data_IF_051252052233
#
_entry.id   IF_051252052233
#
_cell.length_a   1.000
_cell.length_b   1.000
_cell.length_c   1.000
_cell.angle_alpha   90.00
_cell.angle_beta   90.00
_cell.angle_gamma   90.00
#
_symmetry.space_group_name_H-M   'P 1'
#
loop_
_entity.id
_entity.type
_entity.pdbx_description
1 polymer ?
#
# COMPACT_ATOMS: atom_id res chain seq x y z
N UNK A 1 -93.02 49.40 -15.00
CA UNK A 1 -91.03 49.77 -14.81
C UNK A 1 -90.73 48.91 -14.22
N UNK A 2 -89.95 48.10 -14.79
CA UNK A 2 -88.97 47.49 -14.11
C UNK A 2 -87.46 47.32 -13.91
N UNK A 3 -86.56 47.21 -13.06
CA UNK A 3 -85.24 48.04 -12.92
C UNK A 3 -84.55 46.41 -12.74
N UNK A 4 -83.65 46.40 -14.17
CA UNK A 4 -82.59 44.82 -13.63
C UNK A 4 -81.73 45.55 -13.50
N UNK A 5 -81.04 44.59 -12.10
CA UNK A 5 -79.54 44.75 -11.71
C UNK A 5 -78.48 44.13 -12.07
N UNK A 6 -78.06 44.75 -12.94
CA UNK A 6 -76.68 43.86 -13.35
C UNK A 6 -75.67 43.46 -12.18
N UNK A 7 -74.93 42.38 -11.76
CA UNK A 7 -74.22 41.67 -10.67
C UNK A 7 -73.12 41.45 -12.12
N UNK A 8 -71.82 42.38 -11.09
CA UNK A 8 -70.38 41.94 -11.79
C UNK A 8 -69.84 40.60 -11.29
N UNK A 9 -69.95 39.64 -12.15
CA UNK A 9 -68.78 38.25 -12.11
C UNK A 9 -67.24 38.59 -11.69
N UNK A 10 -67.10 38.62 -10.61
CA UNK A 10 -65.40 38.29 -10.33
C UNK A 10 -64.98 37.18 -10.77
N UNK A 11 -63.65 36.91 -11.63
CA UNK A 11 -63.26 36.46 -11.98
C UNK A 11 -61.52 36.09 -11.15
N UNK A 12 -61.87 34.86 -10.25
CA UNK A 12 -60.94 34.69 -9.38
C UNK A 12 -59.59 34.33 -10.45
N UNK A 13 -58.85 34.52 -10.89
CA UNK A 13 -57.40 34.45 -10.87
C UNK A 13 -56.62 33.24 -9.80
N UNK A 14 -56.78 32.03 -10.20
CA UNK A 14 -55.18 31.13 -9.52
C UNK A 14 -54.04 31.51 -9.90
N UNK A 15 -53.36 32.11 -9.45
CA UNK A 15 -51.82 31.87 -9.93
C UNK A 15 -51.25 30.84 -8.88
N UNK A 16 -50.98 30.04 -9.67
CA UNK A 16 -50.15 28.61 -8.95
C UNK A 16 -48.59 29.36 -9.10
N UNK A 17 -48.05 29.80 -7.60
CA UNK A 17 -47.22 29.90 -7.36
C UNK A 17 -46.58 28.77 -7.12
N UNK A 18 -45.56 28.40 -8.64
CA UNK A 18 -44.75 27.15 -8.50
C UNK A 18 -43.31 27.23 -7.54
N UNK A 19 -43.80 27.03 -6.71
CA UNK A 19 -42.35 26.76 -5.73
C UNK A 19 -40.91 25.73 -6.39
N UNK A 20 -39.95 27.34 -6.79
CA UNK A 20 -38.62 26.80 -7.09
C UNK A 20 -38.31 25.80 -5.99
N UNK A 21 -38.18 24.54 -5.78
CA UNK A 21 -36.99 23.64 -4.77
C UNK A 21 -36.01 24.06 -5.42
N UNK A 22 -35.05 25.26 -4.43
CA UNK A 22 -33.51 24.97 -4.77
C UNK A 22 -33.22 23.48 -4.61
N UNK A 23 -32.42 23.51 -6.13
CA UNK A 23 -31.80 22.04 -6.32
C UNK A 23 -30.61 22.17 -5.27
N UNK A 24 -30.11 21.39 -3.95
CA UNK A 24 -28.98 21.58 -3.44
C UNK A 24 -28.19 21.11 -4.21
N UNK A 25 -27.28 22.20 -4.71
CA UNK A 25 -26.14 21.39 -5.19
C UNK A 25 -25.11 20.67 -4.63
N UNK A 26 -25.19 19.35 -4.87
CA UNK A 26 -24.43 18.64 -4.02
C UNK A 26 -22.96 19.11 -4.01
N UNK A 27 -22.53 19.42 -2.83
CA UNK A 27 -20.96 20.17 -3.12
C UNK A 27 -20.06 18.86 -3.34
N UNK A 28 -19.33 18.96 -4.74
CA UNK A 28 -18.22 18.06 -5.43
C UNK A 28 -17.95 17.29 -3.67
N UNK A 29 -18.00 16.70 -3.02
CA UNK A 29 -17.60 16.00 -1.61
C UNK A 29 -16.27 14.97 -2.40
N UNK A 30 -14.83 15.67 -1.49
CA UNK A 30 -14.05 15.08 -1.83
C UNK A 30 -13.30 14.01 -0.74
N UNK A 31 -12.90 13.18 -1.05
CA UNK A 31 -11.86 12.21 0.02
C UNK A 31 -10.50 11.99 -0.47
N UNK A 32 -9.46 12.65 0.94
CA UNK A 32 -8.34 13.17 0.38
C UNK A 32 -7.55 11.17 1.04
N UNK A 33 -7.29 10.63 0.64
CA UNK A 33 -6.30 9.56 0.91
C UNK A 33 -4.93 9.47 0.03
N UNK A 34 -4.22 8.81 1.38
CA UNK A 34 -2.89 8.66 1.20
C UNK A 34 -2.51 6.82 1.18
N UNK A 35 -1.82 6.65 0.36
CA UNK A 35 -1.56 5.26 0.40
C UNK A 35 -0.35 4.78 -0.41
N UNK A 36 0.15 3.35 -0.17
CA UNK A 36 1.25 3.03 -1.22
C UNK A 36 1.13 2.96 -2.16
N UNK A 37 2.20 3.48 -3.18
CA UNK A 37 2.61 3.26 -4.50
C UNK A 37 1.81 1.63 -5.26
N UNK A 38 1.22 1.87 -5.97
CA UNK A 38 0.77 0.55 -6.77
C UNK A 38 -0.17 -0.51 -6.24
N UNK A 39 -0.86 0.22 -5.30
CA UNK A 39 -1.60 -0.78 -4.54
C UNK A 39 -3.57 -0.26 -4.52
N UNK A 40 -3.66 0.11 -5.74
CA UNK A 40 -4.88 0.61 -6.43
C UNK A 40 -4.89 -0.45 -7.82
N UNK A 41 -6.06 -1.06 -7.87
CA UNK A 41 -6.24 -1.30 -9.82
C UNK A 41 -6.54 0.08 -10.32
N UNK A 42 -6.11 0.22 -11.56
CA UNK A 42 -6.02 1.81 -12.54
C UNK A 42 -7.69 2.26 -12.71
N UNK A 43 -8.43 0.97 -12.72
CA UNK A 43 -10.23 1.54 -12.78
C UNK A 43 -10.78 1.96 -11.26
N UNK A 44 -10.11 1.45 -9.99
CA UNK A 44 -10.78 1.66 -8.67
C UNK A 44 -11.01 2.72 -8.38
N UNK A 45 -10.32 3.82 -8.50
CA UNK A 45 -10.91 5.50 -8.49
C UNK A 45 -11.92 5.73 -9.11
N UNK A 46 -11.54 5.53 -10.22
CA UNK A 46 -13.07 6.20 -11.06
C UNK A 46 -13.87 5.30 -10.78
N UNK A 47 -13.89 4.02 -10.66
CA UNK A 47 -15.11 3.19 -10.43
C UNK A 47 -15.48 3.80 -8.71
N UNK A 48 -14.98 3.73 -8.11
CA UNK A 48 -15.90 4.58 -6.87
C UNK A 48 -16.47 6.38 -7.26
N UNK A 49 -15.32 7.12 -7.45
CA UNK A 49 -15.98 8.48 -8.25
C UNK A 49 -17.71 7.98 -8.82
N UNK A 50 -17.45 7.38 -10.18
CA UNK A 50 -18.69 6.88 -10.57
C UNK A 50 -19.95 5.95 -9.98
N UNK A 51 -19.38 5.46 -8.71
CA UNK A 51 -20.66 4.96 -7.80
C UNK A 51 -21.43 5.74 -7.29
N UNK A 52 -20.34 6.68 -6.47
CA UNK A 52 -20.66 7.49 -5.49
C UNK A 52 -20.81 8.85 -5.41
N UNK A 53 -20.33 9.24 -6.59
CA UNK A 53 -20.13 10.57 -6.88
C UNK A 53 -19.46 11.86 -6.36
N UNK A 54 -18.50 10.92 -5.20
CA UNK A 54 -17.24 11.48 -3.82
C UNK A 54 -16.06 11.18 -5.28
N UNK A 55 -15.18 12.92 -5.19
CA UNK A 55 -14.02 12.76 -5.54
C UNK A 55 -12.90 12.40 -4.59
N UNK A 56 -12.12 11.59 -5.52
CA UNK A 56 -11.19 10.85 -4.56
C UNK A 56 -9.88 11.32 -5.12
N UNK A 57 -8.89 12.79 -4.10
CA UNK A 57 -7.91 12.40 -4.17
C UNK A 57 -6.58 11.76 -3.78
N UNK A 58 -5.95 11.25 -4.26
CA UNK A 58 -5.31 10.59 -3.98
C UNK A 58 -3.69 10.30 -4.36
N UNK A 59 -2.93 10.61 -3.02
CA UNK A 59 -1.33 10.77 -3.03
C UNK A 59 -0.93 9.19 -2.70
N UNK A 60 0.53 8.99 -2.91
CA UNK A 60 1.24 8.42 -2.72
C UNK A 60 2.49 8.22 -2.01
N UNK A 61 2.66 7.53 -1.09
CA UNK A 61 4.13 7.19 -1.05
C UNK A 61 4.92 5.39 -0.78
N UNK A 62 6.04 5.63 -0.38
CA UNK A 62 6.76 4.59 -0.66
C UNK A 62 7.32 3.78 0.75
N UNK A 63 7.55 4.77 1.73
CA UNK A 63 7.59 4.22 3.14
C UNK A 63 6.68 4.55 4.19
N UNK A 64 6.56 4.10 5.54
CA UNK A 64 6.00 4.01 6.29
C UNK A 64 6.27 5.29 7.11
N UNK A 65 8.02 5.90 7.20
CA UNK A 65 8.95 7.08 8.12
C UNK A 65 7.83 8.14 7.06
N UNK A 66 7.80 8.33 5.97
CA UNK A 66 7.23 9.56 5.22
C UNK A 66 5.59 9.95 5.40
N UNK A 67 4.90 8.22 5.86
CA UNK A 67 3.90 8.89 6.50
C UNK A 67 3.60 9.06 7.55
N UNK A 68 4.34 8.69 8.59
CA UNK A 68 4.49 8.88 9.74
C UNK A 68 5.06 10.45 10.38
N UNK A 69 5.93 10.65 9.39
CA UNK A 69 6.20 12.26 9.41
C UNK A 69 5.05 13.29 9.15
N UNK A 70 4.25 12.82 8.20
CA UNK A 70 3.37 13.57 7.44
C UNK A 70 2.12 13.78 8.57
N UNK A 71 1.99 12.45 9.73
CA UNK A 71 0.37 12.42 10.24
C UNK A 71 0.93 13.10 11.63
N UNK A 72 2.26 12.89 11.98
CA UNK A 72 2.54 13.95 12.93
C UNK A 72 2.31 15.20 13.10
N UNK A 73 2.76 16.33 11.95
CA UNK A 73 2.32 17.67 11.84
C UNK A 73 1.05 17.92 12.15
N UNK A 74 -0.19 16.71 12.41
CA UNK A 74 -1.07 17.07 13.14
C UNK A 74 -2.30 17.38 12.69
N UNK A 75 -2.11 17.74 11.37
CA UNK A 75 -2.67 18.14 9.73
C UNK A 75 -2.50 17.97 8.81
N UNK A 76 -2.36 16.87 8.76
CA UNK A 76 -1.86 15.55 7.36
C UNK A 76 -2.99 16.13 6.15
N UNK A 77 -4.18 16.52 6.37
CA UNK A 77 -4.91 16.59 5.23
C UNK A 77 -5.90 15.50 4.49
N UNK A 78 -5.71 14.55 5.21
CA UNK A 78 -5.96 13.04 4.81
C UNK A 78 -6.63 12.92 5.62
N UNK A 79 -7.99 11.62 4.94
CA UNK A 79 -8.89 11.77 5.39
C UNK A 79 -8.91 9.97 5.33
N UNK A 80 -8.17 9.38 4.95
CA UNK A 80 -7.84 7.95 5.02
C UNK A 80 -6.24 7.64 4.58
N UNK A 81 -5.46 6.76 5.23
CA UNK A 81 -4.35 6.67 5.46
C UNK A 81 -3.99 5.30 5.51
N UNK A 82 -3.03 4.55 4.81
CA UNK A 82 -3.07 2.95 4.57
C UNK A 82 -1.68 2.41 5.66
N UNK A 83 -1.20 2.83 6.75
CA UNK A 83 0.26 2.22 7.63
C UNK A 83 0.26 0.98 7.78
N UNK A 84 1.25 -0.16 7.54
CA UNK A 84 1.90 -1.01 8.41
C UNK A 84 1.25 -1.33 9.61
N UNK A 85 0.95 -2.46 9.98
CA UNK A 85 0.26 -2.76 11.15
C UNK A 85 1.63 -2.53 12.26
N UNK A 86 2.57 -2.90 12.40
CA UNK A 86 3.60 -2.21 12.93
C UNK A 86 3.55 -0.25 13.28
N UNK A 87 3.53 0.17 11.89
CA UNK A 87 3.19 1.80 12.22
C UNK A 87 1.68 1.61 13.16
N UNK A 88 0.75 1.44 12.57
CA UNK A 88 -0.57 1.21 13.01
C UNK A 88 -0.73 1.57 14.48
N UNK A 89 -0.01 0.59 14.77
CA UNK A 89 -0.23 -0.07 16.39
C UNK A 89 -0.05 1.45 17.21
N UNK A 90 1.46 2.34 16.94
CA UNK A 90 2.03 2.87 17.66
C UNK A 90 1.33 4.55 17.45
N UNK A 91 0.90 4.39 16.12
CA UNK A 91 -0.11 5.94 15.74
C UNK A 91 -1.43 5.50 16.56
N UNK A 92 -2.30 4.60 16.70
CA UNK A 92 -3.21 4.50 17.13
C UNK A 92 -3.16 4.79 18.90
N UNK A 93 -1.94 4.39 19.46
CA UNK A 93 -1.48 4.95 21.02
C UNK A 93 -1.38 6.43 21.13
N UNK A 94 -0.77 6.68 19.65
CA UNK A 94 -0.65 8.16 19.75
C UNK A 94 -2.19 9.18 19.67
N UNK A 95 -3.04 8.38 19.26
CA UNK A 95 -4.09 9.01 18.82
C UNK A 95 -4.57 9.82 17.54
N UNK A 96 -3.58 8.99 16.54
CA UNK A 96 -3.24 9.51 15.09
C UNK A 96 -4.92 9.42 14.45
N UNK A 97 -5.97 8.87 14.77
CA UNK A 97 -7.05 7.69 14.08
C UNK A 97 -8.09 8.23 14.89
N UNK A 98 -8.97 8.49 14.16
CA UNK A 98 -10.24 8.25 14.71
C UNK A 98 -10.83 6.77 14.61
N UNK A 99 -11.58 6.81 15.65
CA UNK A 99 -12.75 5.07 15.75
C UNK A 99 -13.53 5.18 14.47
N UNK A 100 -13.56 3.35 14.17
CA UNK A 100 -14.77 3.57 12.96
C UNK A 100 -15.92 3.36 13.41
N UNK A 101 -16.79 4.22 13.49
CA UNK A 101 -18.32 3.46 13.01
C UNK A 101 -18.75 2.45 12.44
N UNK A 102 -18.52 1.34 12.66
CA UNK A 102 -18.72 0.08 12.19
C UNK A 102 -20.23 0.14 11.51
N UNK A 103 -21.05 0.58 11.82
CA UNK A 103 -22.65 0.66 11.34
C UNK A 103 -22.95 1.22 10.56
N UNK A 104 -22.25 2.60 10.18
CA UNK A 104 -21.84 3.13 8.63
C UNK A 104 -21.11 2.36 7.60
N UNK A 105 -20.52 0.72 7.77
CA UNK A 105 -19.73 -0.05 6.74
C UNK A 105 -20.52 -1.21 6.69
N UNK A 106 -21.40 -1.17 5.57
CA UNK A 106 -22.26 -2.28 5.17
C UNK A 106 -21.56 -3.59 4.96
N UNK A 107 -20.01 -3.30 4.39
CA UNK A 107 -19.26 -4.45 3.90
C UNK A 107 -18.44 -4.79 4.69
N UNK A 108 -18.85 -4.65 6.57
CA UNK A 108 -17.83 -5.25 7.01
C UNK A 108 -17.31 -6.71 7.74
N UNK A 109 -19.28 -7.33 6.81
CA UNK A 109 -19.14 -8.53 7.18
C UNK A 109 -18.61 -9.38 6.23
N UNK A 110 -17.60 -9.01 5.03
CA UNK A 110 -17.14 -9.06 3.55
C UNK A 110 -15.53 -9.56 4.13
N UNK A 111 -15.16 -8.31 5.44
CA UNK A 111 -13.96 -8.97 5.40
C UNK A 111 -13.20 -10.36 6.17
N UNK A 112 -11.80 -10.90 5.27
CA UNK A 112 -11.65 -12.05 6.08
C UNK A 112 -11.32 -12.57 7.18
N UNK A 113 -11.87 -12.75 7.78
CA UNK A 113 -12.25 -13.46 9.24
C UNK A 113 -10.72 -13.63 9.99
N UNK A 114 -9.74 -14.50 9.08
CA UNK A 114 -8.69 -14.59 9.94
C UNK A 114 -7.57 -12.96 9.99
N UNK A 115 -7.19 -12.39 8.86
CA UNK A 115 -7.14 -11.16 8.88
C UNK A 115 -7.54 -10.05 9.80
N UNK A 116 -8.84 -10.53 10.07
CA UNK A 116 -9.32 -9.50 10.95
C UNK A 116 -9.02 -9.81 12.42
N UNK A 117 -8.79 -11.30 13.13
CA UNK A 117 -8.14 -11.95 13.87
C UNK A 117 -6.73 -11.04 14.25
N UNK A 118 -5.81 -11.77 13.04
CA UNK A 118 -4.74 -10.93 13.11
C UNK A 118 -4.44 -9.61 13.57
N UNK A 119 -5.53 -8.88 12.85
CA UNK A 119 -5.03 -7.08 13.08
C UNK A 119 -5.70 -6.70 14.39
N UNK A 120 -6.44 -7.66 15.36
CA UNK A 120 -6.74 -7.49 16.86
C UNK A 120 -5.56 -7.63 17.30
N UNK A 121 -4.66 -8.19 17.25
CA UNK A 121 -3.29 -7.97 17.90
C UNK A 121 -2.86 -6.52 18.38
N UNK A 122 -2.77 -5.44 17.12
CA UNK A 122 -2.48 -4.53 16.99
C UNK A 122 -3.63 -3.05 16.98
N UNK A 123 -5.10 -3.87 16.87
CA UNK A 123 -6.42 -3.09 17.00
C UNK A 123 -7.36 -3.75 18.05
N UNK A 124 -7.30 -3.95 19.09
CA UNK A 124 -8.11 -4.67 20.11
C UNK A 124 -9.59 -4.42 19.50
N UNK A 125 -10.27 -5.12 19.41
CA UNK A 125 -11.70 -4.93 18.76
C UNK A 125 -11.70 -4.62 17.67
N UNK A 126 -10.75 -4.78 16.44
CA UNK A 126 -10.72 -4.00 15.61
C UNK A 126 -11.61 -2.47 15.31
N UNK A 127 -11.37 -1.53 16.16
CA UNK A 127 -11.96 -0.43 16.55
C UNK A 127 -11.15 0.55 15.38
N UNK A 128 -10.14 0.79 14.90
CA UNK A 128 -9.37 1.58 14.07
C UNK A 128 -9.24 1.61 12.28
N UNK A 129 -8.63 0.35 12.51
CA UNK A 129 -8.49 -0.46 10.94
C UNK A 129 -9.13 -1.24 10.52
N UNK A 130 -8.71 -1.08 8.86
CA UNK A 130 -9.89 -1.68 8.07
C UNK A 130 -8.49 -2.63 7.20
N UNK A 131 -8.57 -4.35 6.96
CA UNK A 131 -7.12 -4.19 6.29
C UNK A 131 -7.71 -3.67 5.03
N UNK A 132 -6.07 -3.38 4.05
CA UNK A 132 -5.93 -3.27 2.36
C UNK A 132 -5.81 -4.13 2.02
N UNK A 133 -4.87 -5.12 2.69
CA UNK A 133 -4.53 -6.25 1.92
C UNK A 133 -3.07 -7.18 2.75
N UNK A 134 -2.23 -7.83 2.58
CA UNK A 134 -1.39 -8.37 2.78
C UNK A 134 -0.48 -9.33 1.98
N UNK A 135 1.08 -9.01 2.16
CA UNK A 135 1.84 -10.08 1.66
C UNK A 135 2.82 -10.05 2.44
N UNK A 136 4.16 -10.58 1.75
CA UNK A 136 5.20 -11.52 2.42
C UNK A 136 6.33 -10.34 1.41
N UNK A 137 7.13 -10.16 2.59
CA UNK A 137 8.73 -9.97 1.65
C UNK A 137 9.86 -11.06 1.91
N UNK A 138 10.26 -11.01 0.71
CA UNK A 138 11.02 -12.06 0.31
C UNK A 138 12.09 -11.94 -1.22
N UNK A 139 12.76 -12.61 -1.80
CA UNK A 139 13.27 -12.48 -2.69
C UNK A 139 12.80 -12.37 -3.91
N UNK A 140 12.76 -11.64 -4.72
CA UNK A 140 12.44 -11.35 -6.22
C UNK A 140 13.62 -11.49 -7.62
N UNK A 141 13.56 -11.96 -8.20
CA UNK A 141 14.67 -12.16 -9.00
C UNK A 141 14.29 -12.36 -10.67
N UNK A 142 15.22 -11.48 -11.44
CA UNK A 142 15.34 -12.05 -12.68
C UNK A 142 15.94 -13.23 -12.86
N UNK A 143 14.72 -14.41 -12.76
CA UNK A 143 15.44 -15.74 -13.12
C UNK A 143 16.30 -15.95 -13.80
N UNK A 144 15.93 -15.60 -15.09
CA UNK A 144 17.27 -15.65 -16.84
C UNK A 144 18.55 -15.16 -15.75
N UNK A 145 18.93 -14.09 -15.82
CA UNK A 145 19.76 -13.31 -15.58
C UNK A 145 20.53 -13.74 -14.27
N UNK A 146 19.42 -14.68 -13.36
CA UNK A 146 20.69 -15.06 -12.07
C UNK A 146 20.96 -16.39 -12.37
N UNK A 147 20.46 -17.05 -13.28
CA UNK A 147 20.91 -18.39 -13.84
C UNK A 147 22.01 -18.46 -14.41
N UNK A 148 21.79 -17.45 -15.46
CA UNK A 148 22.96 -17.58 -16.61
C UNK A 148 24.77 -17.31 -15.54
N UNK A 149 24.43 -16.73 -14.56
CA UNK A 149 25.39 -15.88 -13.65
C UNK A 149 25.87 -16.80 -12.74
N UNK A 150 24.78 -17.68 -11.77
CA UNK A 150 25.12 -18.74 -11.03
C UNK A 150 25.22 -19.71 -11.22
N UNK A 151 24.51 -20.28 -12.22
CA UNK A 151 24.27 -21.24 -12.80
C UNK A 151 22.84 -22.45 -12.92
N UNK A 152 22.29 -23.06 -13.41
CA UNK A 152 21.09 -23.76 -13.60
C UNK A 152 20.42 -23.87 -12.28
N UNK A 153 21.19 -24.62 -11.75
CA UNK A 153 21.20 -25.39 -10.12
C UNK A 153 21.18 -24.35 -8.97
N UNK A 154 21.16 -23.13 -9.25
CA UNK A 154 21.13 -21.86 -7.94
C UNK A 154 19.42 -22.19 -7.09
N UNK A 155 19.89 -22.53 -5.99
CA UNK A 155 19.10 -22.43 -5.33
C UNK A 155 18.33 -21.06 -4.99
N UNK A 156 16.98 -20.80 -5.56
CA UNK A 156 16.80 -19.14 -5.28
C UNK A 156 15.68 -19.08 -4.33
N UNK A 157 15.62 -20.30 -3.48
CA UNK A 157 14.79 -20.00 -2.48
C UNK A 157 15.75 -19.88 -0.81
N UNK A 158 16.71 -19.56 -1.45
CA UNK A 158 17.74 -19.50 0.40
C UNK A 158 18.23 -18.00 0.16
N UNK A 159 18.06 -17.82 1.58
CA UNK A 159 18.75 -16.41 2.28
C UNK A 159 20.34 -15.94 1.75
N UNK A 160 20.95 -17.43 1.60
CA UNK A 160 22.06 -17.13 1.11
C UNK A 160 22.35 -16.68 0.07
N UNK A 161 21.39 -16.34 -1.42
CA UNK A 161 21.50 -15.23 -1.84
C UNK A 161 21.99 -13.98 -2.02
N UNK A 162 21.21 -13.37 -1.12
CA UNK A 162 21.61 -12.10 -0.75
C UNK A 162 22.09 -11.39 0.29
N UNK A 163 22.18 -12.76 1.87
CA UNK A 163 23.22 -12.42 3.04
C UNK A 163 24.56 -12.91 2.35
N UNK A 164 24.83 -13.97 1.90
CA UNK A 164 26.22 -14.07 1.89
C UNK A 164 26.77 -13.10 0.81
N UNK A 165 28.14 -12.76 0.91
CA UNK A 165 28.96 -11.69 0.15
C UNK A 165 29.26 -12.23 -1.09
N UNK A 166 29.66 -13.54 -0.36
CA UNK A 166 30.41 -14.32 -2.03
C UNK A 166 29.09 -14.70 -3.05
N UNK A 167 27.61 -14.89 -2.90
CA UNK A 167 26.82 -14.43 -3.73
C UNK A 167 26.12 -13.40 -4.00
N UNK A 168 26.14 -12.46 -3.23
CA UNK A 168 25.89 -10.81 -3.52
C UNK A 168 26.85 -10.21 -4.17
N UNK A 169 28.18 -10.76 -4.40
CA UNK A 169 29.06 -9.76 -4.86
C UNK A 169 29.06 -10.60 -6.75
N UNK A 170 28.95 -12.13 -6.93
CA UNK A 170 28.82 -12.16 -8.54
C UNK A 170 27.80 -11.50 -8.86
N UNK A 171 26.33 -11.29 -8.45
CA UNK A 171 24.99 -10.51 -8.88
C UNK A 171 25.10 -8.88 -8.68
N UNK A 172 26.51 -8.23 -7.85
CA UNK A 172 26.67 -7.05 -7.82
C UNK A 172 26.18 -6.33 -9.50
N UNK A 173 26.52 -6.85 -10.54
CA UNK A 173 27.00 -6.34 -11.90
C UNK A 173 25.29 -6.32 -12.43
N UNK A 174 24.74 -7.29 -11.93
CA UNK A 174 23.29 -7.01 -12.09
C UNK A 174 22.47 -6.48 -11.89
N UNK A 175 22.65 -6.00 -10.51
CA UNK A 175 22.12 -5.30 -9.31
C UNK A 175 21.03 -5.73 -8.95
N UNK A 176 21.34 -5.21 -7.40
CA UNK A 176 20.83 -5.61 -6.22
C UNK A 176 19.76 -4.69 -5.76
N UNK A 177 18.58 -4.81 -5.37
CA UNK A 177 18.13 -3.81 -4.58
C UNK A 177 17.42 -4.15 -3.23
N UNK A 178 17.37 -3.62 -2.35
CA UNK A 178 17.11 -4.18 -0.95
C UNK A 178 16.13 -2.48 -0.46
N UNK A 179 14.46 -3.46 0.09
CA UNK A 179 13.36 -2.48 0.83
C UNK A 179 14.50 -0.92 1.58
N UNK A 180 14.16 0.33 1.35
CA UNK A 180 14.24 1.08 2.34
C UNK A 180 13.53 1.21 3.70
N UNK A 181 13.31 0.71 4.20
CA UNK A 181 12.92 0.46 5.58
C UNK A 181 13.21 -0.40 6.21
N UNK A 182 13.88 0.24 7.57
CA UNK A 182 14.66 -0.90 8.61
C UNK A 182 13.79 -2.10 9.21
N UNK A 183 12.40 -1.47 9.48
CA UNK A 183 11.78 -2.60 9.70
C UNK A 183 11.34 -3.80 9.21
N UNK A 184 11.44 -3.63 7.89
CA UNK A 184 11.33 -4.29 6.63
C UNK A 184 12.37 -5.47 6.76
N UNK A 185 13.55 -4.89 6.77
CA UNK A 185 14.85 -5.69 6.55
C UNK A 185 15.62 -6.28 7.52
N UNK A 186 15.31 -5.64 8.71
CA UNK A 186 16.59 -6.21 9.87
C UNK A 186 15.45 -7.40 10.49
N UNK A 187 14.24 -7.85 10.41
CA UNK A 187 13.82 -9.11 10.54
C UNK A 187 14.07 -9.99 9.98
N UNK A 188 14.49 -9.95 8.81
CA UNK A 188 14.98 -10.90 7.49
C UNK A 188 16.84 -11.62 7.94
N UNK A 189 17.29 -10.67 8.37
CA UNK A 189 18.77 -10.41 8.70
C UNK A 189 18.45 -11.25 10.21
N UNK A 190 17.83 -10.87 10.86
CA UNK A 190 17.56 -11.65 12.28
C UNK A 190 17.35 -12.91 11.90
N UNK A 191 16.28 -13.32 11.29
CA UNK A 191 15.76 -14.92 11.23
C UNK A 191 16.96 -15.71 10.46
N UNK A 192 18.05 -14.93 9.66
CA UNK A 192 19.19 -15.77 8.75
C UNK A 192 20.13 -15.72 9.63
N UNK A 193 20.30 -14.52 11.03
CA UNK A 193 21.41 -14.96 11.76
C UNK A 193 21.08 -15.96 12.95
N UNK A 194 20.02 -16.09 13.05
CA UNK A 194 19.09 -17.57 14.09
C UNK A 194 18.74 -16.58 15.16
N UNK A 195 18.84 -15.30 15.22
CA UNK A 195 18.11 -14.83 16.14
C UNK A 195 16.32 -14.66 16.18
N UNK A 196 15.72 -13.88 17.41
CA UNK A 196 14.57 -13.91 16.86
C UNK A 196 14.12 -12.68 16.19
N UNK A 197 13.37 -12.72 14.91
CA UNK A 197 13.10 -11.63 14.14
C UNK A 197 12.42 -10.13 14.73
N UNK A 198 11.62 -10.53 16.06
CA UNK A 198 11.19 -9.78 16.59
C UNK A 198 11.98 -9.26 18.21
N UNK A 199 13.43 -9.30 17.89
CA UNK A 199 14.59 -9.15 19.06
C UNK A 199 14.19 -8.11 19.34
N UNK A 200 13.87 -7.26 20.89
CA UNK A 200 14.68 -6.16 21.40
C UNK A 200 15.69 -5.86 21.93
N UNK A 201 16.75 -7.05 22.07
CA UNK A 201 17.95 -6.88 22.13
C UNK A 201 18.86 -6.29 20.86
N UNK A 202 19.58 -4.94 21.17
CA UNK A 202 20.16 -4.26 20.96
C UNK A 202 21.21 -5.04 20.80
N UNK A 203 21.75 -5.58 21.28
CA UNK A 203 23.30 -7.10 20.87
C UNK A 203 22.72 -7.51 19.39
N UNK A 204 21.55 -7.91 19.04
CA UNK A 204 21.23 -8.78 17.79
C UNK A 204 21.16 -8.03 16.81
N UNK A 205 20.69 -6.63 17.17
CA UNK A 205 20.34 -5.75 16.01
C UNK A 205 21.87 -5.61 15.54
N UNK A 206 23.01 -5.03 16.28
CA UNK A 206 24.20 -4.83 16.50
C UNK A 206 24.72 -5.79 15.08
N UNK A 207 24.82 -7.44 15.58
CA UNK A 207 25.01 -8.82 15.22
C UNK A 207 24.86 -8.12 13.60
N UNK A 208 23.40 -8.20 13.09
CA UNK A 208 22.70 -7.70 11.71
C UNK A 208 23.05 -6.65 11.42
N UNK A 209 23.40 -5.41 11.70
CA UNK A 209 23.98 -4.55 11.50
C UNK A 209 25.40 -4.67 10.73
N UNK A 210 26.26 -5.70 11.54
CA UNK A 210 27.65 -6.10 10.92
C UNK A 210 27.70 -7.18 9.61
N UNK A 211 26.39 -8.08 9.44
CA UNK A 211 26.30 -8.22 7.80
C UNK A 211 25.56 -7.63 6.98
N UNK A 212 24.82 -6.65 7.46
CA UNK A 212 24.41 -5.82 6.59
C UNK A 212 25.64 -4.87 5.83
N UNK A 213 26.66 -4.63 6.38
CA UNK A 213 27.91 -4.06 6.03
C UNK A 213 28.32 -4.58 5.37
N UNK A 214 28.69 -5.80 5.70
CA UNK A 214 29.51 -6.82 4.55
C UNK A 214 28.88 -6.90 3.41
N UNK A 215 27.40 -7.18 3.15
CA UNK A 215 26.64 -7.19 1.78
C UNK A 215 26.40 -5.88 0.92
N UNK A 216 26.71 -4.35 1.86
CA UNK A 216 26.26 -3.24 1.50
C UNK A 216 27.40 -2.95 0.10
N UNK A 217 28.58 -3.12 -0.06
CA UNK A 217 29.20 -2.73 -1.24
C UNK A 217 29.37 -3.17 -2.32
N UNK A 218 28.08 -4.40 -2.54
CA UNK A 218 27.42 -5.25 -3.65
C UNK A 218 25.70 -4.24 -3.76
N UNK A 219 25.16 -4.03 -2.76
CA UNK A 219 23.81 -3.41 -3.16
C UNK A 219 23.93 -2.29 -3.79
N UNK A 220 23.16 -2.06 -5.25
CA UNK A 220 23.41 -0.98 -6.04
C UNK A 220 22.43 0.00 -5.21
N UNK A 221 21.01 -0.42 -4.78
CA UNK A 221 20.64 1.05 -3.93
C UNK A 221 19.24 0.58 -3.17
N UNK A 222 18.65 1.29 -2.37
CA UNK A 222 17.86 0.93 -1.13
C UNK A 222 16.78 1.35 -1.55
N UNK A 223 15.39 1.28 -2.09
CA UNK A 223 14.19 1.34 -2.75
C UNK A 223 13.10 0.77 -2.16
N UNK A 224 12.11 1.00 -2.13
CA UNK A 224 10.85 0.82 -1.39
C UNK A 224 9.65 0.42 -2.55
N UNK A 225 10.10 1.10 -3.93
CA UNK A 225 9.09 1.62 -4.58
C UNK A 225 9.87 1.63 -6.06
N UNK A 226 10.57 1.99 -6.02
CA UNK A 226 11.67 2.36 -7.53
C UNK A 226 11.74 0.92 -8.29
N UNK A 227 12.40 0.10 -7.53
CA UNK A 227 12.88 -1.48 -7.86
C UNK A 227 11.90 -2.13 -8.55
N UNK A 228 10.56 -1.73 -8.90
CA UNK A 228 9.67 -2.25 -9.68
C UNK A 228 9.43 -1.99 -11.11
N UNK A 229 9.48 -0.67 -11.63
CA UNK A 229 9.70 -0.40 -13.17
C UNK A 229 11.55 -0.79 -13.70
N UNK A 230 12.43 -0.97 -12.68
CA UNK A 230 14.20 -1.10 -12.84
C UNK A 230 14.02 -2.61 -12.85
N UNK A 231 13.25 -3.72 -12.02
CA UNK A 231 13.39 -5.19 -12.23
C UNK A 231 12.39 -5.76 -13.91
N UNK A 232 11.33 -5.09 -13.85
CA UNK A 232 10.88 -5.19 -14.45
C UNK A 232 11.79 -4.74 -16.34
N UNK A 233 12.36 -4.17 -16.30
CA UNK A 233 13.44 -3.11 -17.49
C UNK A 233 13.95 -4.33 -17.20
N UNK A 234 14.62 -5.58 -16.53
CA UNK A 234 16.21 -5.87 -16.09
C UNK A 234 17.33 -5.09 -15.88
N UNK A 235 17.34 -4.47 -15.29
CA UNK A 235 18.13 -3.24 -14.75
C UNK A 235 18.76 -3.47 -13.52
N UNK A 236 17.65 -4.42 -12.78
CA UNK A 236 17.85 -5.07 -11.22
C UNK A 236 17.72 -6.47 -12.23
N UNK A 237 18.44 -7.67 -10.71
CA UNK A 237 18.66 -9.34 -11.18
C UNK A 237 18.33 -9.66 -10.00
N UNK A 238 18.09 -8.82 -8.85
CA UNK A 238 17.45 -9.34 -7.51
C UNK A 238 16.81 -7.94 -6.56
N UNK A 239 15.94 -8.32 -6.26
CA UNK A 239 15.27 -7.06 -4.96
C UNK A 239 15.04 -8.56 -4.03
N UNK A 240 15.29 -7.48 -2.52
CA UNK A 240 14.57 -7.92 -1.46
C UNK A 240 13.52 -6.76 -1.03
N UNK A 241 12.37 -7.60 -1.44
CA UNK A 241 11.10 -6.58 -1.97
C UNK A 241 9.93 -7.26 -1.66
N UNK A 242 8.46 -6.66 -1.70
CA UNK A 242 6.96 -7.06 -1.34
C UNK A 242 7.00 -7.76 -2.52
N UNK A 243 5.97 -9.07 -2.34
CA UNK A 243 5.61 -10.35 -2.75
C UNK A 243 4.48 -9.49 -3.96
N UNK A 244 3.84 -8.39 -3.95
CA UNK A 244 2.83 -7.99 -4.84
C UNK A 244 3.94 -7.12 -5.86
N UNK A 245 4.94 -6.27 -5.46
CA UNK A 245 5.51 -5.20 -6.55
C UNK A 245 6.01 -6.49 -7.29
N UNK A 246 6.83 -7.25 -6.87
CA UNK A 246 7.96 -8.55 -7.84
C UNK A 246 6.75 -9.15 -9.16
N UNK A 247 5.55 -9.18 -8.51
CA UNK A 247 4.89 -9.75 -9.19
C UNK A 247 4.03 -8.57 -10.61
N UNK A 248 4.10 -7.42 -10.00
CA UNK A 248 3.52 -6.32 -10.73
C UNK A 248 5.48 -6.06 -11.74
N UNK A 249 6.14 -5.95 -11.13
CA UNK A 249 7.27 -6.24 -11.90
C UNK A 249 7.63 -7.41 -13.05
N UNK A 250 6.83 -8.56 -12.65
CA UNK A 250 6.73 -9.50 -13.72
C UNK A 250 5.80 -9.64 -14.83
N UNK A 251 4.51 -8.84 -14.62
CA UNK A 251 3.47 -8.58 -15.29
C UNK A 251 3.79 -7.43 -16.71
N UNK A 252 4.36 -6.32 -15.57
CA UNK A 252 5.35 -5.64 -16.82
C UNK A 252 5.79 -6.45 -17.67
N UNK A 253 7.13 -6.87 -17.66
CA UNK A 253 7.81 -7.38 -18.23
C UNK A 253 7.18 -7.97 -19.22
N UNK A 254 6.56 -8.89 -18.58
CA UNK A 254 5.45 -9.99 -19.75
C UNK A 254 4.72 -9.15 -20.70
N UNK A 255 4.09 -8.02 -20.17
CA UNK A 255 3.31 -7.06 -21.11
C UNK A 255 4.20 -6.39 -22.53
N UNK A 256 5.76 -5.71 -21.58
CA UNK A 256 6.76 -5.72 -22.25
C UNK A 256 7.39 -6.60 -23.60
N UNK A 257 7.03 -7.57 -23.52
CA UNK A 257 7.64 -8.79 -24.08
C UNK A 257 9.13 -9.16 -23.76
N UNK A 258 9.62 -9.01 -22.48
CA UNK A 258 10.99 -8.97 -22.28
C UNK A 258 11.14 -10.49 -22.38
N UNK A 259 12.70 -10.66 -22.95
CA UNK A 259 12.71 -12.07 -23.28
C UNK A 259 13.73 -12.99 -21.61
N UNK A 260 13.41 -12.74 -20.84
CA UNK A 260 13.11 -13.33 -19.36
C UNK A 260 12.11 -13.60 -18.54
N UNK A 261 12.26 -14.10 -17.28
CA UNK A 261 10.97 -14.39 -16.53
C UNK A 261 11.74 -13.87 -15.28
N UNK A 262 10.34 -13.18 -14.21
CA UNK A 262 10.69 -12.44 -12.90
C UNK A 262 10.14 -13.68 -12.14
N UNK A 263 10.30 -13.91 -11.20
CA UNK A 263 9.51 -14.50 -9.83
C UNK A 263 10.08 -14.09 -8.34
N UNK A 264 9.10 -14.70 -7.70
CA UNK A 264 8.99 -14.36 -6.28
C UNK A 264 9.29 -15.78 -5.55
N UNK A 265 10.37 -15.44 -4.61
CA UNK A 265 10.55 -16.59 -3.61
C UNK A 265 10.55 -16.39 -2.10
N UNK A 266 9.98 -16.90 -1.01
CA UNK A 266 9.91 -16.96 0.57
C UNK A 266 11.07 -17.71 1.23
N UNK A 267 12.74 -17.16 1.42
CA UNK A 267 13.40 -17.96 1.59
C UNK A 267 13.17 -18.77 2.73
N UNK A 268 13.95 -19.88 3.33
CA UNK A 268 14.01 -20.60 3.63
C UNK A 268 15.41 -20.34 4.78
#
# INVERSE_FOLDING_TARGET
>A
MSFGMNTPQVLAGLLAAAAIMPVAQAKNQVVNVYNWAEYTAPDTLSGFQKATGITVRYDVYDNNDTLQAKLLTGKSGYDVVVPSTHYAARQIEGGLFQKLDKSQIPNWSHLDPDIMALLSDVDPGNEYLIPWGYGTNGLGYNVTKVKEIMGEQVDLGNWDMLFKPENAEKLKGCGISILDEAAQVFPAVLHYIGKDPNSSNEADYREALDLLKTIRPYVRQFSSSGYIDELAAGDLCMVYGFSGDVMISADRARQAKKPYAIDYYIPQ
#
